data_IF_465904463132
#
_entry.id   IF_465904463132
#
_cell.length_a   1.000
_cell.length_b   1.000
_cell.length_c   1.000
_cell.angle_alpha   90.00
_cell.angle_beta   90.00
_cell.angle_gamma   90.00
#
_symmetry.space_group_name_H-M   'P 1'
#
loop_
_entity.id
_entity.type
_entity.pdbx_description
1 polymer ?
#
# COMPACT_ATOMS: atom_id res chain seq x y z
N UNK A 1 3.36 5.86 14.23
CA UNK A 1 4.62 5.14 13.46
C UNK A 1 5.12 6.40 12.03
N UNK A 2 5.82 6.23 12.08
CA UNK A 2 6.84 7.21 11.43
C UNK A 2 6.91 7.13 9.60
N UNK A 3 6.04 7.81 8.63
CA UNK A 3 6.02 8.17 7.60
C UNK A 3 7.01 8.60 6.52
N UNK A 4 7.54 7.94 5.86
CA UNK A 4 8.87 8.50 5.30
C UNK A 4 8.32 8.15 3.87
N UNK A 5 8.41 9.22 2.61
CA UNK A 5 8.35 8.92 1.33
C UNK A 5 9.68 8.90 0.94
N UNK A 6 9.18 7.91 -0.12
CA UNK A 6 10.76 6.80 -0.99
C UNK A 6 10.31 7.29 -2.55
N UNK A 7 11.43 7.07 -3.14
CA UNK A 7 11.42 7.20 -4.56
C UNK A 7 10.53 5.80 -4.94
N UNK A 8 9.93 5.64 -5.91
CA UNK A 8 9.01 4.46 -6.56
C UNK A 8 10.44 3.75 -7.04
N UNK A 9 11.69 3.95 -7.62
CA UNK A 9 12.81 2.99 -8.41
C UNK A 9 12.71 2.38 -7.08
N UNK A 10 13.01 3.23 -6.29
CA UNK A 10 14.01 2.41 -4.50
C UNK A 10 12.91 1.02 -4.34
N UNK A 11 12.09 2.01 -4.29
CA UNK A 11 10.46 0.71 -3.80
C UNK A 11 10.42 -0.59 -4.73
N UNK A 12 10.58 -0.45 -5.90
CA UNK A 12 10.36 -1.33 -7.02
C UNK A 12 11.65 -2.40 -6.58
N UNK A 13 12.81 -1.79 -6.53
CA UNK A 13 14.33 -2.79 -6.44
C UNK A 13 13.71 -3.40 -4.98
N UNK A 14 12.95 -3.17 -4.25
CA UNK A 14 13.10 -3.68 -2.56
C UNK A 14 11.87 -4.74 -2.99
N UNK A 15 10.83 -4.23 -3.36
CA UNK A 15 9.67 -5.19 -3.62
C UNK A 15 10.34 -6.40 -4.66
N UNK A 16 11.45 -6.38 -5.82
CA UNK A 16 11.61 -7.39 -6.88
C UNK A 16 12.76 -8.68 -5.67
N UNK A 17 13.86 -7.84 -4.36
CA UNK A 17 15.02 -8.65 -4.16
C UNK A 17 14.36 -8.77 -2.79
N UNK A 18 12.98 -8.22 -2.65
CA UNK A 18 13.35 -8.75 -0.62
C UNK A 18 11.85 -9.56 -0.91
N UNK A 19 11.47 -10.96 -0.47
CA UNK A 19 10.65 -11.65 -0.14
C UNK A 19 9.18 -11.25 0.92
N UNK A 20 9.86 -10.90 2.18
CA UNK A 20 9.57 -10.36 3.01
C UNK A 20 9.04 -8.81 2.80
N UNK A 21 8.72 -8.11 1.77
CA UNK A 21 7.94 -7.16 1.25
C UNK A 21 6.63 -6.94 0.49
N UNK A 22 5.80 -5.75 1.00
CA UNK A 22 4.57 -5.62 -0.36
C UNK A 22 4.43 -4.44 -0.13
N UNK A 23 3.51 -4.21 -1.53
CA UNK A 23 3.14 -2.54 -2.11
C UNK A 23 1.68 -3.18 -1.31
N UNK A 24 1.17 -2.13 -0.98
CA UNK A 24 -0.52 -1.77 -0.35
C UNK A 24 -0.41 -0.35 -0.96
N UNK A 25 -1.31 -0.66 -2.40
CA UNK A 25 -2.12 0.40 -3.20
C UNK A 25 -3.18 0.82 -2.42
N UNK A 26 -3.45 2.06 -2.08
CA UNK A 26 -4.34 2.91 -1.76
C UNK A 26 -4.72 3.67 -2.75
N UNK A 27 -6.17 3.33 -3.08
CA UNK A 27 -5.99 4.02 -4.22
C UNK A 27 -8.06 3.84 -4.22
N UNK A 28 -8.65 4.72 -4.61
CA UNK A 28 -10.37 4.57 -5.10
C UNK A 28 -10.34 4.13 -6.57
N UNK A 29 -11.57 2.94 -6.59
CA UNK A 29 -11.59 2.42 -7.25
C UNK A 29 -11.65 2.64 -8.61
N UNK A 30 -11.83 3.60 -9.28
CA UNK A 30 -11.88 4.28 -10.33
C UNK A 30 -10.25 4.38 -10.99
N UNK A 31 -9.83 4.66 -9.93
CA UNK A 31 -8.10 5.10 -10.03
C UNK A 31 -7.35 3.38 -10.86
N UNK A 32 -7.99 2.75 -9.86
CA UNK A 32 -7.43 1.44 -9.77
C UNK A 32 -8.21 0.47 -11.50
N UNK A 33 -9.26 0.86 -11.75
CA UNK A 33 -10.19 0.59 -12.80
C UNK A 33 -9.25 1.19 -14.17
N UNK A 34 -8.82 2.07 -13.81
CA UNK A 34 -8.45 3.15 -15.35
C UNK A 34 -7.21 2.74 -15.58
N UNK A 35 -6.20 2.73 -14.69
CA UNK A 35 -4.57 2.48 -14.27
C UNK A 35 -4.26 0.73 -14.01
N UNK A 36 -4.80 0.16 -13.72
CA UNK A 36 -4.64 -1.32 -13.17
C UNK A 36 -3.49 -1.42 -12.31
N UNK A 37 -3.10 -2.74 -12.09
CA UNK A 37 -2.20 -2.89 -11.30
C UNK A 37 -0.72 -3.02 -11.44
N UNK A 38 -0.05 -2.76 -10.70
CA UNK A 38 1.63 -2.36 -11.09
C UNK A 38 2.22 -3.36 -11.17
N UNK A 39 3.29 -3.50 -12.29
CA UNK A 39 3.40 -4.91 -12.88
C UNK A 39 4.30 -5.21 -11.99
N UNK A 40 4.16 -6.24 -11.28
CA UNK A 40 5.31 -6.76 -10.24
C UNK A 40 5.85 -8.16 -10.82
N UNK A 41 7.18 -9.01 -11.02
CA UNK A 41 7.47 -10.08 -10.98
C UNK A 41 6.78 -11.09 -10.48
N UNK A 42 5.88 -10.74 -9.01
CA UNK A 42 5.68 -11.22 -8.26
C UNK A 42 3.73 -10.84 -7.75
N UNK A 43 3.04 -10.69 -8.24
CA UNK A 43 1.28 -10.37 -8.16
C UNK A 43 1.58 -10.45 -6.79
N UNK A 44 1.42 -11.45 -5.92
CA UNK A 44 1.42 -11.48 -4.50
C UNK A 44 1.79 -10.77 -3.88
N UNK A 45 2.54 -9.93 -3.98
CA UNK A 45 3.07 -8.95 -3.61
C UNK A 45 2.57 -7.81 -3.16
N UNK A 46 1.54 -7.23 -4.07
CA UNK A 46 0.46 -6.22 -4.07
C UNK A 46 -0.64 -6.70 -3.75
N UNK A 47 -1.13 -5.87 -2.17
CA UNK A 47 -2.05 -5.95 -1.86
C UNK A 47 -2.94 -4.13 -2.16
N UNK A 48 -4.28 -4.53 -2.72
CA UNK A 48 -5.04 -3.57 -2.92
C UNK A 48 -6.09 -3.33 -1.61
N UNK A 49 -5.75 -2.35 -1.55
CA UNK A 49 -7.24 -1.58 -0.49
C UNK A 49 -7.50 -0.57 -0.77
N UNK A 50 -9.39 -0.70 -1.38
CA UNK A 50 -10.29 0.38 -1.29
C UNK A 50 -10.07 1.15 -0.33
N UNK A 51 -9.57 2.54 -1.13
CA UNK A 51 -9.81 3.41 -0.09
C UNK A 51 -11.12 3.94 0.20
N UNK A 52 -11.79 3.60 1.43
CA UNK A 52 -13.41 4.05 1.52
C UNK A 52 -12.61 4.84 3.02
N UNK A 53 -13.50 6.32 2.92
CA UNK A 53 -13.33 7.43 3.79
C UNK A 53 -14.11 7.09 4.92
N UNK A 54 -14.58 5.23 5.13
CA UNK A 54 -15.47 5.51 6.54
C UNK A 54 -14.58 5.14 7.47
N UNK A 55 -14.75 5.23 9.12
CA UNK A 55 -14.33 5.16 10.33
C UNK A 55 -13.15 3.89 10.18
N UNK A 56 -13.57 2.68 9.44
CA UNK A 56 -13.08 1.47 9.71
C UNK A 56 -12.12 1.04 8.56
N UNK A 57 -11.37 1.96 7.78
CA UNK A 57 -10.04 1.71 7.19
C UNK A 57 -9.31 1.39 7.80
N UNK A 58 -8.63 1.86 8.99
CA UNK A 58 -7.76 1.20 10.10
C UNK A 58 -7.93 0.08 10.82
N UNK A 59 -9.13 -0.29 10.93
CA UNK A 59 -9.09 -2.00 11.34
C UNK A 59 -8.69 -2.89 10.48
N UNK A 60 -9.47 -2.33 9.12
CA UNK A 60 -9.24 -3.04 7.99
C UNK A 60 -8.05 -3.51 7.78
N UNK A 61 -7.29 -2.49 7.49
CA UNK A 61 -6.15 -2.40 7.50
C UNK A 61 -5.03 -3.52 8.45
N UNK A 62 -5.57 -3.00 9.49
CA UNK A 62 -4.55 -3.64 10.30
C UNK A 62 -4.96 -4.85 10.43
N UNK A 63 -6.36 -5.53 10.39
CA UNK A 63 -6.61 -6.88 9.86
C UNK A 63 -6.09 -7.57 8.84
N UNK A 64 -5.56 -7.17 8.01
CA UNK A 64 -4.77 -7.63 6.79
C UNK A 64 -3.43 -7.26 7.09
N UNK A 65 -2.89 -6.47 7.63
CA UNK A 65 -1.80 -6.41 7.85
C UNK A 65 -0.96 -7.35 9.34
N UNK A 66 -1.82 -7.56 10.18
CA UNK A 66 -1.57 -7.99 11.68
C UNK A 66 -0.73 -9.26 12.27
N UNK A 67 -0.70 -9.92 10.84
CA UNK A 67 0.22 -11.27 10.39
C UNK A 67 1.45 -10.92 9.96
N UNK A 68 1.84 -9.94 9.30
CA UNK A 68 3.11 -9.21 8.68
C UNK A 68 3.73 -8.61 9.54
N UNK A 69 3.97 -8.58 10.92
CA UNK A 69 4.63 -7.20 11.90
C UNK A 69 6.19 -7.37 11.54
N UNK A 70 6.66 -8.12 10.68
CA UNK A 70 8.02 -7.94 10.23
C UNK A 70 8.77 -7.89 8.82
N UNK A 71 7.44 -7.34 8.08
CA UNK A 71 7.42 -7.04 6.87
C UNK A 71 7.39 -6.02 6.27
N UNK A 72 8.13 -5.24 5.02
CA UNK A 72 8.07 -4.16 5.02
C UNK A 72 7.14 -4.18 4.22
N UNK A 73 6.27 -2.71 4.98
CA UNK A 73 5.04 -2.14 3.77
C UNK A 73 5.32 -0.71 2.96
N UNK A 74 5.00 -1.06 2.08
CA UNK A 74 5.46 0.30 1.00
C UNK A 74 3.90 1.39 0.83
N UNK A 75 3.44 1.99 0.50
CA UNK A 75 2.18 2.32 0.32
C UNK A 75 2.23 3.04 -0.55
N UNK A 76 1.48 2.79 -1.86
CA UNK A 76 1.12 3.76 -2.87
C UNK A 76 -0.13 4.37 -3.04
N UNK A 77 -0.28 5.59 -3.42
CA UNK A 77 -0.97 6.44 -3.09
C UNK A 77 -0.52 7.20 -4.70
N UNK A 78 -2.15 7.44 -5.08
CA UNK A 78 -2.06 8.54 -6.78
C UNK A 78 -1.97 9.96 -6.16
N UNK A 79 -3.16 10.27 -5.19
CA UNK A 79 -3.54 11.34 -4.94
C UNK A 79 -3.66 12.08 -3.52
N UNK A 80 -3.35 13.09 -3.17
CA UNK A 80 -3.39 14.07 -1.74
C UNK A 80 -4.36 13.38 -0.64
N UNK A 81 -4.69 12.28 -0.76
CA UNK A 81 -5.54 11.37 -0.49
C UNK A 81 -4.76 11.30 0.62
N UNK A 82 -3.69 10.48 0.59
CA UNK A 82 -2.69 10.04 1.36
C UNK A 82 -2.24 10.41 2.71
N UNK A 83 -2.28 12.04 2.50
CA UNK A 83 -2.41 12.63 3.77
C UNK A 83 -3.65 12.34 5.14
N UNK A 84 -4.41 12.02 4.20
CA UNK A 84 -5.52 11.43 5.31
C UNK A 84 -5.20 9.99 5.86
N UNK A 85 -4.53 9.39 5.34
CA UNK A 85 -3.79 8.20 5.91
C UNK A 85 -3.08 8.30 6.86
N UNK A 86 -1.89 9.48 6.87
CA UNK A 86 -0.95 9.55 7.72
C UNK A 86 -1.77 10.35 9.13
N UNK A 87 -2.87 11.02 9.04
CA UNK A 87 -3.89 11.41 9.74
C UNK A 87 -4.77 10.08 10.72
N UNK A 88 -4.75 9.03 10.39
CA UNK A 88 -5.74 7.73 10.66
C UNK A 88 -4.26 6.60 11.49
N UNK A 89 -3.33 6.43 11.09
CA UNK A 89 -2.15 5.71 11.21
C UNK A 89 -0.74 6.32 12.31
#
# INVERSE_FOLDING_TARGET
MLVRNICSTKVFNMLVLNNNSFLVEVSIQEEWEQVGVPHLDNENKVIFLRLQLNKNFADNFLSIINWKIDTAIFFLCRSGSCHSLQQIL
#
